data_IF_140421465369
#
_entry.id   IF_140421465369
#
_cell.length_a   1.000
_cell.length_b   1.000
_cell.length_c   1.000
_cell.angle_alpha   90.00
_cell.angle_beta   90.00
_cell.angle_gamma   90.00
#
_symmetry.space_group_name_H-M   'P 1'
#
loop_
_entity.id
_entity.type
_entity.pdbx_description
1 polymer ?
#
# COMPACT_ATOMS: atom_id res chain seq x y z
N UNK A 1 -62.65 12.36 26.97
CA UNK A 1 -61.48 13.58 26.30
C UNK A 1 -60.39 13.52 27.77
N UNK A 2 -59.50 12.91 27.34
CA UNK A 2 -58.02 13.37 27.53
C UNK A 2 -57.37 12.58 26.85
N UNK A 3 -57.10 12.36 26.18
CA UNK A 3 -55.30 11.34 25.64
C UNK A 3 -54.39 11.24 26.49
N UNK A 4 -53.26 10.26 26.90
CA UNK A 4 -52.51 10.19 27.76
C UNK A 4 -51.08 10.11 26.21
N UNK A 5 -50.04 10.73 26.05
CA UNK A 5 -49.34 10.42 25.02
C UNK A 5 -48.01 10.16 25.41
N UNK A 6 -47.69 8.46 25.59
CA UNK A 6 -46.38 8.04 26.51
C UNK A 6 -45.19 8.12 24.96
N UNK A 7 -44.33 8.90 25.43
CA UNK A 7 -43.30 9.14 24.68
C UNK A 7 -42.23 8.20 24.86
N UNK A 8 -41.92 7.26 24.16
CA UNK A 8 -41.24 5.80 24.48
C UNK A 8 -40.21 6.49 23.51
N UNK A 9 -38.80 6.68 24.47
CA UNK A 9 -37.87 7.21 23.51
C UNK A 9 -36.76 5.99 23.35
N UNK A 10 -36.72 5.76 21.88
CA UNK A 10 -35.67 4.67 21.12
C UNK A 10 -34.43 4.37 21.45
N UNK A 11 -34.02 4.31 22.29
CA UNK A 11 -32.29 4.32 22.62
C UNK A 11 -31.68 2.97 21.56
N UNK A 12 -32.43 2.75 20.95
CA UNK A 12 -31.77 0.79 20.17
C UNK A 12 -30.51 1.14 19.54
N UNK A 13 -30.50 2.17 18.50
CA UNK A 13 -29.79 2.14 17.01
C UNK A 13 -28.31 2.04 17.22
N UNK A 14 -27.42 2.18 18.75
CA UNK A 14 -26.33 2.76 18.18
C UNK A 14 -25.61 1.38 18.60
N UNK A 15 -26.43 0.02 19.18
CA UNK A 15 -24.92 -0.85 19.20
C UNK A 15 -25.31 -1.65 18.15
N UNK A 16 -26.16 -1.68 17.15
CA UNK A 16 -25.71 -2.55 16.02
C UNK A 16 -24.00 -2.56 14.86
N UNK A 17 -24.23 -1.18 15.17
CA UNK A 17 -22.70 -0.50 14.45
C UNK A 17 -21.51 -0.76 15.03
N UNK A 18 -21.49 -1.22 16.36
CA UNK A 18 -20.03 -1.41 16.98
C UNK A 18 -19.98 -3.24 16.54
N UNK A 19 -20.74 -3.93 16.54
CA UNK A 19 -21.03 -5.68 16.42
C UNK A 19 -20.26 -5.58 14.80
N UNK A 20 -20.98 -4.42 14.12
CA UNK A 20 -20.13 -4.87 12.42
C UNK A 20 -18.81 -4.58 12.41
N UNK A 21 -18.38 -3.80 13.21
CA UNK A 21 -17.08 -3.43 13.04
C UNK A 21 -16.21 -4.35 14.08
N UNK A 22 -16.68 -5.04 14.53
CA UNK A 22 -15.38 -5.66 15.60
C UNK A 22 -15.73 -7.35 14.68
N UNK A 23 -16.49 -7.80 14.06
CA UNK A 23 -16.36 -8.78 13.19
C UNK A 23 -15.89 -8.94 12.14
N UNK A 24 -15.28 -7.58 11.66
CA UNK A 24 -14.23 -7.45 10.55
C UNK A 24 -13.23 -7.25 10.99
N UNK A 25 -12.73 -7.51 12.04
CA UNK A 25 -11.61 -7.59 12.99
C UNK A 25 -10.83 -8.61 13.56
N UNK A 26 -11.44 -9.71 13.14
CA UNK A 26 -11.35 -11.47 13.78
C UNK A 26 -11.12 -12.31 12.17
N UNK A 27 -10.50 -12.18 11.16
CA UNK A 27 -9.63 -12.68 10.70
C UNK A 27 -8.86 -13.81 11.32
N UNK A 28 -9.75 -15.13 12.17
CA UNK A 28 -8.83 -15.79 13.00
C UNK A 28 -8.39 -16.44 11.99
N UNK A 29 -6.87 -16.32 12.37
CA UNK A 29 -5.43 -16.75 11.88
C UNK A 29 -5.14 -18.31 12.09
N UNK A 30 -6.13 -18.92 11.69
CA UNK A 30 -6.28 -20.23 11.57
C UNK A 30 -5.06 -20.52 10.52
N UNK A 31 -4.42 -21.57 11.34
CA UNK A 31 -3.39 -22.16 10.60
C UNK A 31 -2.74 -23.19 9.33
N UNK A 32 -3.14 -22.24 8.24
CA UNK A 32 -3.38 -22.94 7.26
C UNK A 32 -2.01 -23.19 6.36
N UNK A 33 -2.00 -23.43 5.56
CA UNK A 33 -1.09 -23.53 4.18
C UNK A 33 -0.18 -22.48 4.33
N UNK A 34 1.06 -22.25 4.38
CA UNK A 34 2.11 -20.99 3.66
C UNK A 34 1.72 -20.95 2.61
N UNK A 35 1.54 -20.85 1.33
CA UNK A 35 1.13 -20.62 0.25
C UNK A 35 -0.34 -21.37 0.13
N UNK A 36 -1.10 -20.48 -0.65
CA UNK A 36 -2.58 -20.20 -1.10
C UNK A 36 -2.37 -21.68 -2.33
N UNK A 37 -3.86 -22.21 -2.32
CA UNK A 37 -3.56 -22.92 -3.63
C UNK A 37 -3.56 -22.60 -5.08
N UNK A 38 -2.64 -22.77 -6.17
CA UNK A 38 -3.29 -21.90 -7.00
C UNK A 38 -4.32 -22.46 -7.86
N UNK A 39 -5.00 -21.06 -8.54
CA UNK A 39 -6.43 -20.57 -9.39
C UNK A 39 -6.59 -22.16 -10.51
N UNK A 40 -7.66 -22.69 -10.53
CA UNK A 40 -8.35 -23.55 -11.56
C UNK A 40 -7.46 -23.13 -13.22
N UNK A 41 -7.34 -21.71 -13.29
CA UNK A 41 -7.05 -20.67 -14.22
C UNK A 41 -5.56 -21.53 -14.61
N UNK A 42 -4.92 -20.95 -13.13
CA UNK A 42 -3.64 -21.18 -13.70
C UNK A 42 -3.16 -22.50 -13.87
N UNK A 43 -3.32 -23.27 -12.98
CA UNK A 43 -3.44 -25.11 -13.37
C UNK A 43 -3.62 -25.03 -15.02
N UNK A 44 -4.84 -25.06 -15.48
CA UNK A 44 -5.54 -25.06 -17.18
C UNK A 44 -3.98 -24.44 -17.54
N UNK A 45 -3.43 -23.27 -17.36
CA UNK A 45 -2.43 -22.55 -18.27
C UNK A 45 -1.20 -23.44 -17.90
N UNK A 46 -0.58 -23.93 -16.93
CA UNK A 46 0.35 -24.92 -16.81
C UNK A 46 0.44 -26.26 -17.53
N UNK A 47 -0.50 -26.35 -17.79
CA UNK A 47 -1.04 -27.76 -18.72
C UNK A 47 -1.47 -27.72 -20.14
N UNK A 48 -1.07 -26.04 -20.99
CA UNK A 48 -1.68 -25.90 -21.78
C UNK A 48 -0.46 -25.82 -23.10
N UNK A 49 -0.60 -27.10 -23.77
CA UNK A 49 0.25 -26.90 -25.22
C UNK A 49 1.92 -27.55 -24.89
N UNK A 50 2.46 -26.66 -25.39
CA UNK A 50 4.39 -27.13 -24.93
C UNK A 50 5.12 -25.55 -24.81
N UNK A 51 6.00 -25.91 -23.74
CA UNK A 51 6.69 -24.93 -22.74
C UNK A 51 7.72 -24.55 -24.22
N UNK A 52 8.29 -25.35 -25.09
CA UNK A 52 9.14 -24.62 -26.20
C UNK A 52 8.89 -23.86 -27.27
N UNK A 53 7.24 -23.88 -27.14
CA UNK A 53 6.83 -22.96 -28.14
C UNK A 53 6.12 -21.34 -27.41
N UNK A 54 6.68 -21.17 -26.11
CA UNK A 54 6.21 -20.26 -24.93
C UNK A 54 5.32 -20.54 -24.74
N UNK A 55 4.59 -21.58 -24.43
CA UNK A 55 2.95 -22.14 -24.14
C UNK A 55 3.24 -22.78 -22.95
N UNK A 56 2.36 -22.93 -22.03
CA UNK A 56 2.22 -23.83 -20.79
C UNK A 56 3.18 -23.14 -19.64
N UNK A 57 3.95 -23.92 -19.01
CA UNK A 57 4.99 -23.40 -18.21
C UNK A 57 5.88 -22.46 -18.51
N UNK A 58 6.08 -22.12 -19.45
CA UNK A 58 6.64 -20.63 -19.97
C UNK A 58 6.03 -19.55 -19.47
N UNK A 59 4.37 -19.39 -20.28
CA UNK A 59 3.78 -18.33 -19.98
C UNK A 59 3.47 -18.22 -18.83
N UNK A 60 3.51 -19.44 -17.89
CA UNK A 60 3.05 -19.20 -16.26
C UNK A 60 4.35 -19.02 -15.60
N UNK A 61 5.56 -18.73 -16.02
CA UNK A 61 7.44 -18.29 -15.36
C UNK A 61 6.74 -16.52 -15.72
N UNK A 62 5.90 -16.16 -16.86
CA UNK A 62 6.22 -14.96 -17.22
C UNK A 62 5.00 -14.23 -15.97
N UNK A 63 3.87 -14.96 -16.08
CA UNK A 63 2.61 -14.49 -15.78
C UNK A 63 2.71 -14.62 -14.25
N UNK A 64 3.80 -15.55 -13.50
CA UNK A 64 3.81 -15.36 -12.26
C UNK A 64 3.72 -14.28 -11.56
N UNK A 65 4.85 -13.22 -12.04
CA UNK A 65 5.76 -12.42 -11.34
C UNK A 65 4.63 -10.71 -11.38
N UNK A 66 3.32 -11.26 -12.26
CA UNK A 66 2.17 -10.14 -12.08
C UNK A 66 1.73 -10.49 -11.17
N UNK A 67 1.59 -11.31 -9.95
CA UNK A 67 0.90 -11.38 -9.03
C UNK A 67 1.59 -11.26 -7.90
N UNK A 68 0.93 -10.07 -6.76
CA UNK A 68 1.61 -9.55 -5.77
C UNK A 68 2.08 -10.83 -4.85
N UNK A 69 2.82 -10.88 -3.66
CA UNK A 69 3.12 -11.96 -2.87
C UNK A 69 2.56 -12.34 -1.79
N UNK A 70 1.31 -11.13 -1.18
CA UNK A 70 0.72 -10.86 -0.21
C UNK A 70 -0.87 -11.79 -1.02
N UNK A 71 -0.86 -11.80 -2.01
CA UNK A 71 -2.26 -12.64 -3.12
C UNK A 71 -1.64 -14.08 -3.04
N UNK A 72 -0.40 -14.79 -3.15
CA UNK A 72 0.04 -15.73 -3.15
C UNK A 72 0.14 -16.43 -1.77
N UNK A 73 0.77 -15.93 -0.37
CA UNK A 73 1.08 -16.19 0.94
C UNK A 73 0.45 -15.44 1.87
N UNK A 74 0.06 -16.68 3.31
CA UNK A 74 -0.76 -15.50 4.16
C UNK A 74 0.12 -15.12 4.95
N UNK A 75 1.45 -15.42 5.08
CA UNK A 75 1.94 -14.28 5.62
C UNK A 75 3.45 -14.61 4.67
N UNK A 76 4.54 -13.46 5.27
CA UNK A 76 5.55 -13.36 4.71
C UNK A 76 6.91 -14.40 5.36
N UNK A 77 6.99 -15.19 4.38
CA UNK A 77 7.73 -16.24 5.48
C UNK A 77 8.82 -16.01 5.06
N UNK A 78 9.82 -15.26 4.54
CA UNK A 78 11.35 -15.05 4.51
C UNK A 78 11.48 -13.67 4.73
N UNK A 79 12.69 -13.07 5.34
CA UNK A 79 13.07 -12.11 5.55
C UNK A 79 12.82 -10.95 4.80
N UNK A 80 13.09 -11.60 3.19
CA UNK A 80 13.10 -10.32 2.39
C UNK A 80 12.15 -10.23 1.56
N UNK A 81 10.40 -10.75 2.36
CA UNK A 81 9.20 -10.62 2.36
C UNK A 81 8.71 -9.56 3.17
N UNK A 82 9.37 -9.70 4.20
CA UNK A 82 8.79 -8.63 5.55
C UNK A 82 9.09 -7.26 4.85
N UNK A 83 10.10 -6.90 3.96
CA UNK A 83 10.41 -5.42 3.79
C UNK A 83 9.37 -5.40 2.30
N UNK A 84 8.37 -4.64 2.31
CA UNK A 84 7.42 -4.53 1.78
C UNK A 84 5.95 -5.06 2.16
N UNK A 85 5.47 -6.04 2.64
CA UNK A 85 4.53 -6.28 3.15
C UNK A 85 3.51 -5.43 3.22
N UNK A 86 2.54 -5.65 2.87
CA UNK A 86 1.45 -4.36 3.18
C UNK A 86 1.62 -3.34 2.51
N UNK A 87 2.68 -2.71 1.97
CA UNK A 87 3.38 -1.82 1.49
C UNK A 87 2.12 -1.29 -0.01
N UNK A 88 1.20 -1.65 -0.41
CA UNK A 88 0.37 -1.36 -1.88
C UNK A 88 -0.27 -0.94 -1.29
N UNK A 89 -0.82 -1.29 0.08
CA UNK A 89 -2.00 -0.40 0.65
C UNK A 89 -1.39 0.97 1.58
N UNK A 90 -0.31 0.78 1.93
CA UNK A 90 0.39 2.04 2.49
C UNK A 90 0.09 3.04 1.08
N UNK A 91 0.86 2.47 -0.09
CA UNK A 91 0.99 3.45 -1.39
C UNK A 91 -0.49 4.04 -1.68
N UNK A 92 -1.49 2.96 -2.11
CA UNK A 92 -2.43 3.30 -2.48
C UNK A 92 -3.03 4.77 -1.53
N UNK A 93 -2.83 4.14 -0.24
CA UNK A 93 -3.55 5.15 0.97
C UNK A 93 -2.66 6.57 0.71
N UNK A 94 -1.35 6.84 0.57
CA UNK A 94 -0.35 7.87 0.52
C UNK A 94 -0.42 8.56 -1.01
N UNK A 95 -0.49 7.73 -1.97
CA UNK A 95 -0.33 8.03 -3.52
C UNK A 95 -1.82 8.81 -4.37
N UNK A 96 -2.73 7.88 -3.36
CA UNK A 96 -4.27 9.31 -3.65
C UNK A 96 -4.14 10.71 -3.73
N UNK A 97 -3.02 11.05 -3.09
CA UNK A 97 -2.60 12.46 -3.38
C UNK A 97 -1.45 12.70 -3.98
N UNK A 98 -0.49 12.07 -5.05
CA UNK A 98 0.66 11.85 -5.64
C UNK A 98 0.42 11.92 -6.94
N UNK A 99 0.70 12.87 -7.74
CA UNK A 99 0.45 12.66 -9.14
C UNK A 99 1.73 12.24 -10.02
N UNK A 100 1.29 10.93 -10.54
CA UNK A 100 2.10 10.05 -11.84
C UNK A 100 3.30 11.19 -12.34
N UNK A 101 2.96 12.68 -12.69
CA UNK A 101 3.93 13.15 -13.68
C UNK A 101 3.75 14.47 -12.31
N UNK A 102 3.77 14.34 -11.49
CA UNK A 102 3.87 15.78 -10.28
C UNK A 102 5.08 16.34 -10.50
N UNK A 103 5.31 17.62 -10.65
CA UNK A 103 6.88 18.31 -10.69
C UNK A 103 7.35 17.82 -8.73
N UNK A 104 8.44 17.51 -8.95
CA UNK A 104 8.76 17.84 -7.62
C UNK A 104 9.73 18.32 -7.40
N UNK A 105 9.68 19.48 -5.98
CA UNK A 105 11.01 20.48 -5.89
C UNK A 105 12.23 19.44 -5.62
N UNK A 106 12.91 19.21 -5.99
CA UNK A 106 13.80 18.24 -5.68
C UNK A 106 15.24 19.01 -5.33
N UNK A 107 15.41 20.24 -6.08
CA UNK A 107 16.50 21.40 -5.40
C UNK A 107 16.10 21.97 -4.20
N UNK A 108 14.66 22.67 -4.07
CA UNK A 108 14.81 23.20 -2.81
C UNK A 108 14.68 22.12 -1.80
N UNK A 109 14.35 20.83 -1.88
CA UNK A 109 14.31 19.83 -0.76
C UNK A 109 15.80 19.32 -0.28
N UNK A 110 16.42 19.83 -1.45
CA UNK A 110 17.48 18.61 -0.86
C UNK A 110 18.93 19.51 -0.88
N UNK A 111 18.57 20.67 -1.18
CA UNK A 111 19.71 22.06 -0.97
C UNK A 111 19.68 22.79 -0.01
N UNK A 112 18.22 23.13 -0.34
CA UNK A 112 17.70 24.05 1.22
C UNK A 112 17.82 23.60 2.56
N UNK A 113 18.07 24.15 3.42
CA UNK A 113 17.52 23.77 5.12
C UNK A 113 16.49 24.78 5.73
N UNK A 114 15.83 24.75 6.22
CA UNK A 114 14.97 25.24 7.06
C UNK A 114 15.81 26.05 8.18
N UNK A 115 16.35 25.61 8.39
CA UNK A 115 17.50 26.26 9.43
C UNK A 115 19.10 25.65 9.31
N UNK A 116 19.34 26.41 8.05
CA UNK A 116 20.89 26.12 7.48
C UNK A 116 21.84 26.97 8.40
N UNK A 117 23.36 26.57 8.76
CA UNK A 117 23.74 27.66 8.13
C UNK A 117 23.91 28.60 6.84
N UNK A 118 23.98 29.87 6.70
CA UNK A 118 24.27 30.02 5.68
C UNK A 118 25.90 29.73 5.01
N UNK A 119 25.57 28.84 3.79
CA UNK A 119 26.73 28.69 3.21
C UNK A 119 27.10 29.89 2.66
N UNK A 120 27.99 30.82 2.95
CA UNK A 120 28.66 31.72 2.18
C UNK A 120 29.06 31.30 0.97
N UNK A 121 28.38 31.18 -0.20
CA UNK A 121 28.90 30.92 -1.77
C UNK A 121 30.00 32.12 -2.20
N UNK A 122 31.24 31.79 -2.31
CA UNK A 122 31.69 32.33 -2.42
C UNK A 122 32.89 33.29 -1.43
N UNK A 123 32.70 32.76 -0.20
CA UNK A 123 34.03 33.21 0.53
C UNK A 123 35.66 32.64 0.56
N UNK A 124 36.18 34.10 -0.65
CA UNK A 124 37.35 33.15 -1.08
C UNK A 124 37.14 33.84 -2.33
N UNK A 125 36.37 34.17 -3.36
CA UNK A 125 36.04 34.61 -4.22
C UNK A 125 36.35 36.14 -4.54
N UNK A 126 37.38 36.61 -4.75
CA UNK A 126 37.23 38.14 -4.90
C UNK A 126 36.54 38.85 -5.99
N UNK A 127 35.79 40.01 -5.21
CA UNK A 127 34.60 40.55 -5.62
C UNK A 127 33.00 40.53 -5.60
N UNK A 128 32.72 39.19 -4.63
CA UNK A 128 31.46 39.03 -4.78
C UNK A 128 30.76 39.38 -3.04
N UNK A 129 31.81 39.46 -2.52
CA UNK A 129 31.72 40.30 -1.00
C UNK A 129 30.82 41.67 -0.80
N UNK A 130 30.16 42.00 -2.13
CA UNK A 130 29.63 43.78 -2.05
C UNK A 130 27.95 43.36 -2.48
N UNK A 131 27.92 42.31 -2.72
CA UNK A 131 26.36 41.67 -3.37
C UNK A 131 25.77 40.73 -2.86
N UNK A 132 26.04 40.66 -1.40
CA UNK A 132 25.43 39.46 -0.70
C UNK A 132 24.34 40.08 -0.10
N UNK A 133 23.38 39.73 0.10
CA UNK A 133 21.83 40.38 0.38
C UNK A 133 22.17 39.29 1.67
#
# INVERSE_FOLDING_TARGET
>A
MKESNEIVSNDDDNNNNNKIIEEENKQELTIGPDMFKPSSEVLKLLYEGISKEGKGRNRYLHDRYKLNLEDKFQFPILSSMEYGWGHADLISKSTAQSRKFGRQCVIEDSFYRRTGIPFKHGAGMIGLDKYSF
#
